data_IF_912963773366
#
_entry.id   IF_912963773366
#
_cell.length_a   1.000
_cell.length_b   1.000
_cell.length_c   1.000
_cell.angle_alpha   90.00
_cell.angle_beta   90.00
_cell.angle_gamma   90.00
#
_symmetry.space_group_name_H-M   'P 1'
#
loop_
_entity.id
_entity.type
_entity.pdbx_description
1 polymer ?
#
# COMPACT_ATOMS: atom_id res chain seq x y z
N UNK A 1 5.27 65.22 81.75
CA UNK A 1 5.39 65.35 80.39
C UNK A 1 6.51 64.40 79.99
N UNK A 2 6.40 63.22 79.99
CA UNK A 2 7.47 61.84 79.17
C UNK A 2 7.37 61.76 78.01
N UNK A 3 8.42 61.53 77.75
CA UNK A 3 8.96 60.91 75.99
C UNK A 3 7.94 59.74 76.10
N UNK A 4 6.70 59.91 75.04
CA UNK A 4 6.10 58.82 74.38
C UNK A 4 6.70 58.80 72.13
N UNK A 5 7.87 59.52 72.20
CA UNK A 5 7.58 59.50 70.83
C UNK A 5 8.77 58.82 70.65
N UNK A 6 9.16 57.67 71.24
CA UNK A 6 10.18 56.39 71.43
C UNK A 6 9.50 55.47 70.71
N UNK A 7 8.11 55.24 70.90
CA UNK A 7 7.55 54.04 70.96
C UNK A 7 6.83 53.92 69.44
N UNK A 8 6.64 54.98 69.05
CA UNK A 8 6.28 55.08 67.82
C UNK A 8 7.37 54.12 66.42
N UNK A 9 8.28 54.95 66.67
CA UNK A 9 9.85 54.55 66.03
C UNK A 9 9.59 52.77 66.28
N UNK A 10 9.96 52.22 67.09
CA UNK A 10 9.85 51.07 67.17
C UNK A 10 8.99 49.89 66.71
N UNK A 11 7.69 50.28 66.70
CA UNK A 11 6.63 49.68 66.17
C UNK A 11 6.71 49.53 64.98
N UNK A 12 7.32 51.06 63.81
CA UNK A 12 7.17 51.11 62.52
C UNK A 12 8.20 49.93 61.94
N UNK A 13 9.58 49.90 62.99
CA UNK A 13 10.34 48.95 62.42
C UNK A 13 10.13 48.03 62.43
N UNK A 14 9.40 47.51 63.80
CA UNK A 14 8.83 45.87 63.71
C UNK A 14 8.10 45.71 62.26
N UNK A 15 7.29 46.27 62.42
CA UNK A 15 6.14 46.60 60.56
C UNK A 15 7.39 45.78 59.64
N UNK A 16 8.00 47.25 59.23
CA UNK A 16 9.13 47.02 58.29
C UNK A 16 9.53 46.03 58.40
N UNK A 17 10.56 45.04 59.36
CA UNK A 17 10.85 43.50 59.60
C UNK A 17 10.03 42.37 59.08
N UNK A 18 8.95 42.30 59.92
CA UNK A 18 8.00 41.54 59.99
C UNK A 18 7.59 41.20 58.24
N UNK A 19 7.14 42.74 57.62
CA UNK A 19 7.36 42.50 56.06
C UNK A 19 8.04 42.14 55.08
N UNK A 20 9.26 42.33 55.51
CA UNK A 20 10.13 41.80 54.88
C UNK A 20 10.63 40.68 55.05
N UNK A 21 10.23 39.97 56.23
CA UNK A 21 10.40 38.62 56.52
C UNK A 21 9.16 37.73 55.92
N UNK A 22 8.10 38.13 55.58
CA UNK A 22 6.39 37.20 54.84
C UNK A 22 7.14 37.69 53.43
N UNK A 23 7.72 38.79 52.91
CA UNK A 23 8.40 38.91 51.26
C UNK A 23 9.26 38.06 51.07
N UNK A 24 10.16 37.85 51.94
CA UNK A 24 11.48 37.05 51.59
C UNK A 24 10.92 35.34 51.47
N UNK A 25 10.02 35.15 52.53
CA UNK A 25 9.39 33.61 52.68
C UNK A 25 8.63 33.25 51.34
N UNK A 26 8.15 34.27 50.60
CA UNK A 26 6.88 34.13 49.70
C UNK A 26 7.69 33.95 48.46
N UNK A 27 8.86 34.80 48.55
CA UNK A 27 9.82 34.89 47.27
C UNK A 27 10.61 33.28 46.90
N UNK A 28 10.92 32.79 48.36
CA UNK A 28 11.40 31.52 48.48
C UNK A 28 10.65 30.48 47.84
N UNK A 29 9.09 30.39 48.29
CA UNK A 29 8.12 29.25 48.05
C UNK A 29 7.95 29.03 46.69
N UNK A 30 8.26 30.69 45.95
CA UNK A 30 7.77 30.72 44.39
C UNK A 30 8.95 30.64 43.70
N UNK A 31 10.20 30.16 43.96
CA UNK A 31 11.42 29.67 43.61
C UNK A 31 11.68 28.02 43.83
N UNK A 32 10.90 27.61 44.91
CA UNK A 32 11.14 26.14 44.74
C UNK A 32 9.62 25.42 44.11
N UNK A 33 8.71 26.33 43.95
CA UNK A 33 7.88 26.02 42.59
C UNK A 33 7.92 25.78 41.12
N UNK A 34 9.00 27.02 40.91
CA UNK A 34 9.17 27.30 39.25
C UNK A 34 10.78 25.93 39.33
N UNK A 35 11.04 25.63 39.97
CA UNK A 35 12.06 24.45 39.99
C UNK A 35 11.61 22.98 39.76
N UNK A 36 10.22 22.60 40.60
CA UNK A 36 9.73 21.85 40.62
C UNK A 36 8.88 21.43 39.22
N UNK A 37 8.18 22.57 38.53
CA UNK A 37 7.68 22.50 37.59
C UNK A 37 8.57 22.46 36.01
N UNK A 38 9.76 22.85 36.50
CA UNK A 38 10.73 22.82 35.21
C UNK A 38 11.16 21.76 35.71
N UNK A 39 11.93 20.97 36.53
CA UNK A 39 12.38 19.59 36.52
C UNK A 39 11.07 18.42 35.96
N UNK A 40 9.59 18.44 36.07
CA UNK A 40 8.75 17.98 35.78
C UNK A 40 8.49 18.24 34.25
N UNK A 41 8.34 19.14 33.50
CA UNK A 41 8.62 19.80 32.28
C UNK A 41 9.69 18.85 31.19
N UNK A 42 10.88 19.06 32.05
CA UNK A 42 11.57 18.10 31.80
C UNK A 42 11.84 16.65 31.11
N UNK A 43 10.88 16.17 32.54
CA UNK A 43 10.72 14.74 32.60
C UNK A 43 9.63 13.84 31.77
N UNK A 44 8.21 15.20 31.09
CA UNK A 44 7.50 14.92 29.98
C UNK A 44 8.08 15.09 28.91
N UNK A 45 9.28 15.87 28.43
CA UNK A 45 9.81 15.95 27.18
C UNK A 45 10.39 14.91 26.93
N UNK A 46 11.39 14.48 28.20
CA UNK A 46 11.94 13.19 28.20
C UNK A 46 11.66 11.59 27.62
N UNK A 47 10.28 11.92 28.44
CA UNK A 47 9.46 10.64 28.37
C UNK A 47 8.72 10.66 26.64
N UNK A 48 8.04 11.64 26.46
CA UNK A 48 7.56 12.23 24.69
C UNK A 48 9.41 11.78 23.79
N UNK A 49 10.23 11.97 24.17
CA UNK A 49 11.68 11.76 23.43
C UNK A 49 11.63 9.94 23.38
N UNK A 50 10.84 9.09 24.32
CA UNK A 50 11.54 8.13 24.45
C UNK A 50 10.95 7.59 23.61
N UNK A 51 9.08 7.87 24.17
CA UNK A 51 8.09 7.02 22.96
C UNK A 51 8.48 7.02 21.68
N UNK A 52 8.84 8.64 21.46
CA UNK A 52 9.12 8.63 19.50
C UNK A 52 10.25 7.91 19.04
N UNK A 53 11.33 7.32 19.76
CA UNK A 53 12.28 6.91 19.76
C UNK A 53 11.91 5.16 19.44
N UNK A 54 10.92 4.52 20.52
CA UNK A 54 10.21 3.40 20.53
C UNK A 54 9.89 3.22 18.62
N UNK A 55 8.93 4.50 18.75
CA UNK A 55 7.77 4.47 17.68
C UNK A 55 8.54 4.49 15.94
N UNK A 56 9.94 5.25 16.22
CA UNK A 56 10.76 5.18 15.27
C UNK A 56 11.21 3.61 15.04
N UNK A 57 12.25 3.40 16.24
CA UNK A 57 12.38 1.98 15.92
C UNK A 57 11.49 0.78 15.22
N UNK A 58 10.25 0.80 15.76
CA UNK A 58 9.48 0.02 15.19
C UNK A 58 9.13 0.37 13.82
N UNK A 59 8.95 1.74 13.27
CA UNK A 59 9.08 1.87 11.82
C UNK A 59 10.22 1.63 11.42
N UNK A 60 11.45 1.59 11.56
CA UNK A 60 12.44 0.76 11.19
C UNK A 60 12.36 -0.85 10.96
N UNK A 61 12.18 -1.27 12.23
CA UNK A 61 12.15 -2.99 11.93
C UNK A 61 10.67 -3.62 11.00
N UNK A 62 10.23 -2.65 10.75
CA UNK A 62 9.09 -3.21 10.13
C UNK A 62 9.33 -2.44 8.75
N UNK A 63 9.57 -1.56 7.68
CA UNK A 63 10.18 -0.84 6.37
C UNK A 63 11.47 -1.43 5.71
N UNK A 64 11.62 -2.95 5.82
CA UNK A 64 12.56 -3.38 5.28
C UNK A 64 13.74 -4.51 5.73
N UNK A 65 13.39 -4.52 7.23
CA UNK A 65 14.60 -5.89 7.62
C UNK A 65 15.21 -4.70 8.67
N UNK A 66 15.79 -5.28 9.89
CA UNK A 66 16.26 -4.75 11.08
C UNK A 66 18.27 -4.66 9.99
N UNK A 67 18.33 -3.44 9.66
CA UNK A 67 19.99 -3.02 9.26
C UNK A 67 20.42 -2.26 10.63
N UNK A 68 19.90 -1.77 11.41
CA UNK A 68 20.36 -0.95 12.80
C UNK A 68 19.70 -1.34 14.25
N UNK A 69 20.56 -1.52 14.89
CA UNK A 69 19.94 -2.77 16.57
C UNK A 69 19.84 -1.04 16.99
N UNK A 70 20.89 0.02 17.22
CA UNK A 70 20.66 1.33 17.49
C UNK A 70 20.33 2.70 16.59
N UNK A 71 19.04 3.03 17.50
CA UNK A 71 18.79 4.04 16.51
C UNK A 71 18.45 5.57 17.12
N UNK A 72 19.23 6.70 16.58
CA UNK A 72 19.42 7.48 17.27
C UNK A 72 18.89 9.05 16.61
N UNK A 73 18.00 9.60 17.36
CA UNK A 73 17.09 11.32 16.93
C UNK A 73 17.62 12.17 17.75
N UNK A 74 17.96 13.10 17.33
CA UNK A 74 18.37 14.60 17.79
C UNK A 74 16.93 15.88 18.01
N UNK A 75 15.83 15.62 17.47
CA UNK A 75 14.47 16.26 17.33
C UNK A 75 13.07 15.26 17.48
N UNK A 76 12.91 14.85 18.48
CA UNK A 76 13.61 14.75 19.92
C UNK A 76 14.76 14.01 19.87
N UNK A 77 15.91 14.53 20.82
CA UNK A 77 16.70 13.50 21.49
C UNK A 77 16.42 12.22 21.94
N UNK A 78 16.81 10.97 21.18
CA UNK A 78 16.43 9.56 21.81
C UNK A 78 17.41 8.82 21.40
N UNK A 79 17.84 7.59 22.22
CA UNK A 79 18.63 6.35 21.57
C UNK A 79 17.52 5.30 21.66
N UNK A 80 16.94 4.11 20.67
CA UNK A 80 16.63 3.40 20.60
C UNK A 80 17.19 2.25 20.33
N UNK A 81 17.11 0.69 20.99
CA UNK A 81 17.81 -0.19 21.02
C UNK A 81 16.64 -1.53 20.90
N UNK A 82 17.01 -2.26 20.30
CA UNK A 82 16.58 -3.56 19.59
C UNK A 82 16.89 -5.19 20.68
N UNK A 83 16.25 -5.84 20.92
CA UNK A 83 16.40 -7.09 21.36
C UNK A 83 15.73 -7.82 21.25
N UNK A 84 16.35 -8.59 20.46
CA UNK A 84 14.96 -10.20 19.97
C UNK A 84 14.88 -11.07 21.07
N UNK A 85 13.90 -12.12 21.37
CA UNK A 85 13.74 -12.75 22.52
C UNK A 85 12.60 -14.23 21.70
N UNK A 86 13.35 -15.11 22.04
CA UNK A 86 12.74 -15.93 21.54
C UNK A 86 11.94 -16.66 23.12
N UNK A 87 10.75 -16.79 23.07
CA UNK A 87 10.17 -17.50 24.32
C UNK A 87 9.58 -18.25 23.83
N UNK A 88 9.93 -19.98 24.97
CA UNK A 88 9.39 -21.00 24.08
C UNK A 88 7.82 -21.26 24.41
N UNK A 89 6.51 -21.71 23.86
CA UNK A 89 5.47 -22.01 24.23
C UNK A 89 4.63 -21.78 25.71
N UNK A 90 4.56 -20.71 26.16
CA UNK A 90 4.16 -20.54 27.80
C UNK A 90 5.07 -20.05 28.20
N UNK A 91 6.38 -19.39 27.66
CA UNK A 91 7.43 -18.69 28.89
C UNK A 91 6.77 -17.24 29.44
N UNK A 92 7.46 -16.46 30.34
CA UNK A 92 6.60 -15.18 30.67
C UNK A 92 7.89 -14.45 29.97
N UNK A 93 7.08 -13.38 29.50
CA UNK A 93 7.69 -12.22 28.63
C UNK A 93 8.76 -11.26 29.52
N UNK A 94 10.09 -11.23 29.14
CA UNK A 94 11.07 -10.60 29.97
C UNK A 94 10.08 -8.90 30.15
N UNK A 95 10.10 -8.19 31.47
CA UNK A 95 10.17 -7.11 31.78
C UNK A 95 10.92 -6.10 31.36
N UNK A 96 12.30 -6.79 31.03
CA UNK A 96 13.24 -5.69 31.61
C UNK A 96 14.39 -6.29 30.11
N UNK A 97 15.32 -5.20 29.62
CA UNK A 97 16.24 -5.25 28.82
C UNK A 97 17.25 -6.14 29.49
N UNK A 98 17.65 -6.31 30.90
CA UNK A 98 18.51 -7.09 31.59
C UNK A 98 19.21 -8.29 31.32
N UNK A 99 20.26 -8.36 30.68
CA UNK A 99 20.88 -9.82 30.16
C UNK A 99 20.63 -10.15 28.39
N UNK A 100 19.90 -9.08 27.72
CA UNK A 100 19.13 -9.18 26.48
C UNK A 100 20.58 -8.69 25.77
N UNK A 101 20.67 -9.27 24.51
CA UNK A 101 21.91 -9.31 23.66
C UNK A 101 21.23 -8.06 22.96
N UNK A 102 21.69 -6.97 22.57
CA UNK A 102 21.15 -6.44 21.50
C UNK A 102 21.87 -6.69 20.01
N UNK A 103 21.16 -7.03 19.21
CA UNK A 103 20.95 -7.57 17.60
C UNK A 103 19.73 -7.54 16.84
N UNK A 104 19.52 -7.70 15.40
CA UNK A 104 18.55 -7.68 14.62
C UNK A 104 17.52 -9.27 14.61
N UNK A 105 16.40 -8.88 14.81
CA UNK A 105 15.49 -10.29 14.93
C UNK A 105 15.94 -11.33 13.77
N UNK A 106 16.02 -12.20 14.45
CA UNK A 106 16.19 -13.50 13.10
C UNK A 106 15.12 -14.81 12.97
N UNK A 107 14.53 -15.58 12.27
CA UNK A 107 13.67 -16.19 12.03
C UNK A 107 13.36 -17.38 13.23
N UNK A 108 14.04 -16.99 14.70
CA UNK A 108 14.06 -18.04 16.16
C UNK A 108 13.40 -17.08 16.71
N UNK A 109 13.24 -15.43 16.55
CA UNK A 109 12.68 -14.36 17.45
C UNK A 109 11.32 -14.69 17.24
N UNK A 110 10.62 -14.48 18.23
CA UNK A 110 8.94 -14.52 18.45
C UNK A 110 8.72 -13.40 18.95
N UNK A 111 9.39 -12.28 19.69
CA UNK A 111 9.11 -10.92 20.38
C UNK A 111 10.44 -9.92 20.01
N UNK A 112 10.09 -9.03 20.04
CA UNK A 112 11.10 -8.11 19.93
C UNK A 112 10.95 -6.87 21.48
N UNK A 113 11.90 -7.11 22.21
CA UNK A 113 11.91 -5.54 23.15
C UNK A 113 12.67 -4.20 23.02
N UNK A 114 11.86 -3.37 22.72
CA UNK A 114 12.29 -1.77 22.17
C UNK A 114 12.31 -1.27 23.31
N UNK A 115 13.94 -1.02 23.54
CA UNK A 115 14.42 0.19 24.65
C UNK A 115 14.76 1.54 23.93
N UNK A 116 14.04 2.44 24.66
CA UNK A 116 14.69 3.65 23.94
C UNK A 116 14.63 4.82 25.40
N UNK A 117 15.71 5.42 25.46
CA UNK A 117 15.82 6.28 26.24
C UNK A 117 16.10 7.79 25.45
N UNK A 118 14.88 8.55 26.34
CA UNK A 118 14.90 10.17 26.06
C UNK A 118 15.45 10.80 26.78
N UNK A 119 16.29 12.21 26.01
CA UNK A 119 16.63 12.85 26.82
C UNK A 119 15.98 14.12 26.69
N UNK A 120 15.99 15.16 27.71
CA UNK A 120 15.72 16.47 27.54
C UNK A 120 15.95 17.17 28.84
N UNK A 121 16.48 18.35 28.99
CA UNK A 121 16.88 19.45 29.69
C UNK A 121 17.81 18.90 30.99
N UNK A 122 18.40 17.59 30.70
CA UNK A 122 19.37 16.81 31.51
C UNK A 122 18.49 16.00 32.18
N UNK A 123 16.84 15.37 31.97
CA UNK A 123 16.61 13.85 32.39
C UNK A 123 16.81 13.28 31.71
N UNK A 124 16.76 12.11 32.03
CA UNK A 124 16.53 10.53 31.28
C UNK A 124 15.51 10.17 31.40
N UNK A 125 14.77 9.56 30.31
CA UNK A 125 13.47 8.40 30.63
C UNK A 125 14.15 7.29 29.92
N UNK A 126 13.82 5.75 30.29
CA UNK A 126 13.81 4.71 29.21
C UNK A 126 12.63 4.35 29.44
N UNK A 127 12.25 3.98 28.48
CA UNK A 127 10.74 2.77 28.09
C UNK A 127 10.71 1.99 27.54
N UNK A 128 10.51 0.74 27.52
CA UNK A 128 10.70 -0.34 27.76
C UNK A 128 9.54 -1.39 27.09
N UNK A 129 9.23 -1.59 25.68
CA UNK A 129 8.37 -1.95 25.19
C UNK A 129 8.20 -3.75 25.01
N UNK A 130 7.35 -4.37 25.25
CA UNK A 130 7.09 -5.61 24.08
C UNK A 130 6.46 -5.74 23.23
N UNK A 131 7.20 -5.91 21.99
CA UNK A 131 6.12 -6.60 20.53
C UNK A 131 6.02 -7.91 20.46
N UNK A 132 5.07 -8.58 20.23
CA UNK A 132 4.61 -10.03 19.10
C UNK A 132 5.44 -10.07 18.04
N UNK A 133 6.82 -10.41 17.62
CA UNK A 133 7.59 -10.06 16.46
C UNK A 133 7.34 -11.39 15.59
N UNK A 134 6.45 -11.26 14.62
CA UNK A 134 6.14 -12.94 13.74
C UNK A 134 6.73 -12.21 12.49
N UNK A 135 7.41 -12.58 11.98
CA UNK A 135 8.47 -12.55 11.00
C UNK A 135 7.30 -12.71 9.58
N UNK A 136 6.54 -11.53 9.35
CA UNK A 136 5.83 -11.25 8.29
C UNK A 136 7.00 -11.15 7.28
N UNK A 137 7.44 -12.05 6.36
CA UNK A 137 8.24 -11.91 5.55
C UNK A 137 7.61 -10.78 4.79
N UNK A 138 8.50 -10.09 4.25
CA UNK A 138 7.92 -8.98 2.85
C UNK A 138 7.80 -10.10 2.27
N UNK A 139 6.36 -10.59 1.55
CA UNK A 139 5.80 -11.02 0.65
C UNK A 139 5.83 -10.42 -0.28
N UNK A 140 6.38 -10.56 -1.41
CA UNK A 140 6.37 -9.91 -2.69
C UNK A 140 4.81 -9.88 -3.11
N UNK A 141 4.11 -9.28 -2.80
CA UNK A 141 2.81 -9.48 -3.91
C UNK A 141 2.87 -8.81 -4.78
N UNK A 142 2.75 -9.86 -5.60
CA UNK A 142 2.73 -9.96 -7.10
C UNK A 142 0.60 -9.65 -7.46
N UNK A 143 0.76 -8.27 -7.53
CA UNK A 143 -0.92 -8.12 -7.94
C UNK A 143 -1.20 -9.21 -9.06
N UNK A 144 -2.54 -9.85 -8.92
CA UNK A 144 -2.82 -10.78 -9.76
C UNK A 144 -3.09 -9.86 -11.16
N UNK A 145 -2.59 -10.76 -12.66
CA UNK A 145 -2.75 -10.11 -13.74
C UNK A 145 -3.59 -11.35 -14.48
N UNK A 146 -4.54 -10.77 -15.35
CA UNK A 146 -5.57 -11.46 -15.87
C UNK A 146 -5.36 -11.82 -17.54
N UNK A 147 -4.83 -12.86 -18.05
CA UNK A 147 -4.28 -13.36 -18.41
C UNK A 147 -4.93 -13.80 -20.33
N UNK A 148 -4.23 -13.22 -21.27
CA UNK A 148 -4.74 -13.14 -22.60
C UNK A 148 -4.28 -13.16 -23.75
N UNK A 149 -2.61 -14.20 -23.13
CA UNK A 149 -1.66 -15.04 -23.98
C UNK A 149 -1.42 -16.14 -23.61
N UNK A 150 -0.98 -17.32 -24.85
CA UNK A 150 -0.97 -19.20 -24.54
C UNK A 150 -0.63 -19.52 -23.80
N UNK A 151 0.15 -18.62 -22.34
CA UNK A 151 1.04 -19.38 -21.54
C UNK A 151 1.28 -18.24 -20.32
N UNK A 152 0.60 -18.58 -19.28
CA UNK A 152 0.75 -17.74 -17.86
C UNK A 152 1.89 -18.29 -16.66
N UNK A 153 3.48 -17.98 -17.41
CA UNK A 153 4.89 -18.57 -16.36
C UNK A 153 5.21 -17.39 -15.36
N UNK A 154 4.76 -17.90 -13.87
CA UNK A 154 5.35 -17.29 -12.73
C UNK A 154 6.29 -17.57 -12.74
N UNK A 155 7.64 -16.97 -13.73
CA UNK A 155 9.04 -16.80 -13.05
C UNK A 155 9.10 -16.14 -11.93
N UNK A 156 8.62 -15.98 -10.90
CA UNK A 156 9.09 -15.49 -9.77
C UNK A 156 9.46 -16.15 -8.51
N UNK A 157 10.58 -15.66 -7.56
CA UNK A 157 11.15 -16.09 -6.64
C UNK A 157 10.74 -15.48 -5.63
N UNK A 158 8.98 -15.63 -5.73
CA UNK A 158 8.36 -14.77 -4.65
C UNK A 158 6.72 -15.49 -4.50
N UNK A 159 6.98 -15.80 -2.82
CA UNK A 159 5.46 -15.97 -1.99
C UNK A 159 4.81 -15.05 -2.45
N UNK A 160 3.38 -15.49 -3.62
CA UNK A 160 2.37 -14.80 -3.52
C UNK A 160 1.27 -15.46 -3.06
N UNK A 161 0.27 -14.16 -2.06
CA UNK A 161 -1.04 -14.17 -1.65
C UNK A 161 -2.12 -13.28 -2.09
N UNK A 162 -3.45 -14.01 -2.20
CA UNK A 162 -4.42 -13.41 -3.36
C UNK A 162 -5.07 -14.71 -3.67
N UNK A 163 -5.62 -14.54 -4.73
CA UNK A 163 -6.55 -15.35 -5.65
C UNK A 163 -5.84 -14.63 -7.23
N UNK A 164 -5.69 -15.82 -8.46
CA UNK A 164 -5.01 -15.12 -9.35
C UNK A 164 -6.11 -15.99 -10.17
N UNK A 165 -6.74 -15.31 -11.44
CA UNK A 165 -7.84 -16.08 -12.47
C UNK A 165 -6.89 -15.48 -13.70
N UNK A 166 -6.50 -16.54 -14.23
CA UNK A 166 -6.21 -16.78 -15.76
C UNK A 166 -7.31 -16.91 -16.84
N UNK A 167 -8.04 -16.12 -17.63
CA UNK A 167 -8.84 -16.54 -18.68
C UNK A 167 -8.35 -17.20 -19.62
N UNK A 168 -6.92 -16.75 -20.55
CA UNK A 168 -6.60 -17.37 -21.52
C UNK A 168 -5.38 -17.99 -20.84
N UNK A 169 -4.65 -18.78 -21.07
CA UNK A 169 -3.24 -19.26 -21.03
C UNK A 169 -3.14 -20.34 -20.25
N UNK A 170 -2.29 -21.35 -20.13
CA UNK A 170 -1.76 -22.80 -19.56
C UNK A 170 -0.99 -21.83 -18.27
N UNK A 171 -1.43 -22.21 -16.62
CA UNK A 171 -0.40 -21.87 -15.79
C UNK A 171 0.50 -22.70 -15.43
N UNK A 172 1.65 -21.66 -15.51
CA UNK A 172 2.98 -23.10 -14.90
C UNK A 172 3.77 -22.45 -14.15
N UNK A 173 3.76 -23.49 -12.90
CA UNK A 173 4.32 -23.35 -11.79
C UNK A 173 5.52 -23.95 -11.70
N UNK A 174 6.73 -23.51 -12.86
CA UNK A 174 7.61 -23.83 -12.91
C UNK A 174 8.84 -23.43 -11.93
N UNK A 175 9.30 -23.59 -11.07
CA UNK A 175 10.58 -22.89 -10.34
C UNK A 175 11.82 -23.77 -9.57
N UNK A 176 12.52 -23.71 -10.29
CA UNK A 176 14.50 -24.38 -9.38
C UNK A 176 14.50 -24.14 -8.71
N UNK A 177 14.22 -23.42 -7.71
CA UNK A 177 14.59 -23.64 -6.10
C UNK A 177 13.57 -23.82 -5.19
N UNK A 178 13.59 -24.86 -4.13
CA UNK A 178 13.21 -25.56 -3.16
C UNK A 178 12.32 -24.68 -2.05
N UNK A 179 12.91 -23.34 -1.61
CA UNK A 179 12.47 -22.85 -0.34
C UNK A 179 11.50 -21.63 -0.20
N UNK A 180 11.37 -21.26 -1.85
CA UNK A 180 10.42 -20.02 -1.39
C UNK A 180 9.20 -19.81 -2.68
N UNK A 181 8.63 -21.11 -2.52
CA UNK A 181 7.43 -21.33 -4.02
C UNK A 181 6.63 -21.50 -3.16
N UNK A 182 5.79 -20.62 -2.91
CA UNK A 182 4.21 -20.64 -2.29
C UNK A 182 3.61 -20.01 -2.61
N UNK A 183 2.47 -20.33 -3.44
CA UNK A 183 1.47 -19.42 -3.31
C UNK A 183 0.62 -19.48 -2.64
N UNK A 184 -0.42 -19.16 -1.64
CA UNK A 184 -1.48 -18.54 -0.70
C UNK A 184 -2.51 -18.10 -1.58
N UNK A 185 -3.41 -18.85 -1.61
CA UNK A 185 -4.89 -18.16 -2.38
C UNK A 185 -5.16 -19.11 -3.64
N UNK A 186 -6.43 -18.90 -4.08
CA UNK A 186 -7.02 -19.06 -5.52
C UNK A 186 -6.18 -19.01 -6.21
N UNK A 187 -6.04 -20.29 -7.66
CA UNK A 187 -5.99 -19.76 -8.47
C UNK A 187 -6.68 -20.90 -9.77
N UNK A 188 -7.51 -19.67 -10.56
CA UNK A 188 -8.84 -19.84 -11.37
C UNK A 188 -8.32 -19.84 -12.96
N UNK A 189 -8.18 -21.06 -13.75
CA UNK A 189 -7.52 -21.17 -15.24
C UNK A 189 -8.89 -21.40 -16.32
N UNK A 190 -9.47 -20.22 -16.34
CA UNK A 190 -10.71 -20.15 -17.11
C UNK A 190 -10.57 -20.80 -18.80
N UNK A 191 -9.56 -21.22 -19.13
CA UNK A 191 -8.94 -21.18 -21.04
C UNK A 191 -7.83 -21.98 -20.40
N UNK A 192 -7.32 -22.93 -20.25
CA UNK A 192 -5.70 -23.14 -20.20
C UNK A 192 -5.45 -24.50 -19.51
N UNK A 193 -4.61 -25.37 -19.57
CA UNK A 193 -4.30 -26.24 -18.88
C UNK A 193 -3.11 -25.68 -17.15
N UNK A 194 -2.94 -26.74 -16.53
CA UNK A 194 -2.34 -26.10 -15.07
C UNK A 194 -0.93 -27.33 -15.36
N UNK A 195 0.06 -26.51 -15.13
CA UNK A 195 1.26 -27.28 -14.81
C UNK A 195 1.90 -26.81 -13.56
N UNK A 196 2.51 -27.90 -12.47
CA UNK A 196 2.29 -27.66 -11.23
C UNK A 196 4.21 -28.61 -11.31
N UNK A 197 5.41 -27.90 -11.31
CA UNK A 197 6.30 -28.94 -11.00
C UNK A 197 7.14 -28.32 -9.65
N UNK A 198 7.96 -29.28 -9.93
CA UNK A 198 9.05 -29.06 -8.63
C UNK A 198 8.56 -29.60 -7.07
N UNK A 199 9.12 -28.03 -6.40
CA UNK A 199 8.51 -27.62 -5.23
C UNK A 199 7.75 -26.78 -4.77
N UNK A 200 6.67 -26.08 -6.00
CA UNK A 200 5.80 -25.30 -6.12
C UNK A 200 4.86 -25.85 -4.98
N UNK A 201 4.02 -24.92 -3.95
CA UNK A 201 3.43 -24.95 -3.32
C UNK A 201 2.00 -24.12 -3.45
N UNK A 202 1.28 -24.58 -3.49
CA UNK A 202 -0.09 -23.79 -3.51
C UNK A 202 -0.73 -23.75 -2.29
N UNK A 203 -1.02 -23.03 -1.51
CA UNK A 203 -2.20 -22.57 -0.49
C UNK A 203 -3.74 -22.28 -0.60
N UNK A 204 -4.08 -23.08 -1.26
CA UNK A 204 -5.70 -22.71 -1.85
C UNK A 204 -6.25 -23.57 -2.74
N UNK A 205 -7.76 -23.33 -3.52
CA UNK A 205 -7.68 -24.33 -4.68
C UNK A 205 -7.40 -23.71 -5.54
N UNK A 206 -7.32 -24.75 -6.83
CA UNK A 206 -6.57 -24.54 -7.81
C UNK A 206 -8.01 -24.98 -9.21
N UNK A 207 -8.63 -24.36 -9.69
CA UNK A 207 -9.81 -24.23 -10.76
C UNK A 207 -9.15 -23.87 -12.05
N UNK A 208 -8.85 -25.78 -12.95
CA UNK A 208 -8.87 -25.75 -14.49
C UNK A 208 -9.75 -25.73 -14.99
N UNK A 209 -9.92 -24.93 -16.46
CA UNK A 209 -10.58 -25.82 -17.58
C UNK A 209 -9.69 -26.59 -18.13
N UNK A 210 -8.69 -27.13 -18.66
CA UNK A 210 -8.19 -27.77 -19.13
C UNK A 210 -7.34 -29.37 -18.25
N UNK A 211 -6.05 -29.56 -18.68
CA UNK A 211 -5.58 -30.46 -18.07
C UNK A 211 -5.02 -30.29 -16.45
N UNK A 212 -4.64 -30.61 -16.07
CA UNK A 212 -3.79 -30.70 -14.62
C UNK A 212 -2.29 -31.45 -14.72
N UNK A 213 -1.38 -31.19 -15.01
CA UNK A 213 -0.12 -31.70 -14.40
C UNK A 213 0.91 -31.31 -14.31
N UNK A 214 2.07 -32.61 -13.46
CA UNK A 214 2.85 -32.59 -12.43
C UNK A 214 3.15 -32.53 -11.30
N UNK A 215 4.68 -32.27 -10.81
CA UNK A 215 4.50 -32.80 -9.10
C UNK A 215 4.71 -31.17 -8.48
N UNK A 216 3.97 -31.21 -7.25
CA UNK A 216 3.91 -30.35 -6.59
C UNK A 216 3.00 -30.56 -4.87
N UNK A 217 2.56 -29.59 -4.12
CA UNK A 217 1.86 -29.48 -3.37
C UNK A 217 0.70 -28.79 -3.25
N UNK A 218 -0.69 -28.70 -3.34
CA UNK A 218 -1.84 -28.33 -3.40
C UNK A 218 -2.42 -28.14 -2.24
N UNK A 219 -2.68 -27.38 -1.08
CA UNK A 219 -3.02 -27.85 0.05
C UNK A 219 -4.77 -27.85 -0.13
N UNK A 220 -5.31 -26.93 -0.76
CA UNK A 220 -6.60 -26.92 -1.10
C UNK A 220 -7.05 -27.98 -2.33
N UNK A 221 -8.43 -27.77 -2.84
CA UNK A 221 -8.80 -29.08 -4.19
C UNK A 221 -8.87 -28.53 -5.36
N UNK A 222 -8.28 -29.43 -6.38
CA UNK A 222 -7.57 -29.20 -7.53
C UNK A 222 -8.98 -29.62 -8.18
N UNK A 223 -9.72 -28.76 -8.78
CA UNK A 223 -11.08 -29.29 -9.90
C UNK A 223 -10.42 -29.00 -11.13
N UNK A 224 -10.33 -29.95 -12.21
CA UNK A 224 -10.38 -29.81 -13.37
C UNK A 224 -11.31 -30.14 -14.48
N UNK A 225 -11.15 -29.48 -15.48
CA UNK A 225 -12.27 -30.13 -16.86
C UNK A 225 -11.52 -31.08 -17.73
N UNK A 226 -10.22 -31.05 -17.41
CA UNK A 226 -9.63 -32.25 -18.17
C UNK A 226 -9.02 -32.89 -16.82
N UNK A 227 -7.92 -33.71 -18.10
CA UNK A 227 -7.58 -34.76 -16.80
C UNK A 227 -6.77 -34.18 -16.02
N UNK A 228 -6.18 -34.74 -14.71
CA UNK A 228 -5.73 -34.35 -13.58
C UNK A 228 -4.32 -35.63 -13.11
N UNK A 229 -3.24 -35.64 -14.21
CA UNK A 229 -2.21 -36.30 -14.18
C UNK A 229 -1.43 -35.31 -12.74
N UNK A 230 -1.20 -35.56 -11.73
CA UNK A 230 -0.53 -35.20 -10.61
C UNK A 230 -0.33 -35.86 -9.31
N UNK A 231 0.95 -36.21 -9.22
CA UNK A 231 1.89 -36.56 -8.39
C UNK A 231 1.71 -35.50 -6.91
N UNK A 232 0.41 -35.86 -5.87
CA UNK A 232 0.51 -35.02 -5.19
C UNK A 232 0.80 -35.38 -3.28
N UNK A 233 1.44 -34.83 -2.67
CA UNK A 233 1.71 -35.23 -1.35
C UNK A 233 0.68 -34.60 -0.25
N UNK A 234 -0.74 -34.10 -0.42
CA UNK A 234 -1.17 -33.62 0.41
C UNK A 234 -2.54 -32.44 -0.14
N UNK A 235 -3.28 -33.26 -1.22
CA UNK A 235 -4.84 -32.58 -1.68
C UNK A 235 -5.60 -33.54 -2.19
N UNK A 236 -6.84 -33.00 -1.50
CA UNK A 236 -7.97 -33.59 -1.28
C UNK A 236 -8.66 -33.62 -3.27
N UNK A 237 -8.49 -34.62 -3.89
CA UNK A 237 -9.14 -34.41 -5.33
C UNK A 237 -11.13 -34.55 -5.20
N UNK A 238 -11.02 -33.72 -5.54
CA UNK A 238 -12.26 -33.85 -6.30
C UNK A 238 -13.00 -33.07 -7.66
N UNK A 239 -13.45 -34.05 -8.82
CA UNK A 239 -14.31 -33.80 -9.67
C UNK A 239 -15.54 -32.77 -9.20
N UNK A 240 -15.65 -31.39 -9.36
CA UNK A 240 -17.18 -31.02 -8.83
C UNK A 240 -16.94 -29.64 -9.86
N UNK A 241 -18.18 -29.18 -9.66
CA UNK A 241 -18.10 -27.93 -10.82
C UNK A 241 -17.53 -27.07 -10.00
N UNK A 242 -17.02 -25.56 -10.78
CA UNK A 242 -16.44 -24.71 -10.76
C UNK A 242 -17.57 -23.92 -9.27
N UNK A 243 -16.92 -23.11 -8.24
CA UNK A 243 -18.05 -22.47 -7.01
C UNK A 243 -17.12 -21.03 -7.24
N UNK A 244 -17.12 -20.14 -7.23
CA UNK A 244 -17.93 -19.60 -8.33
C UNK A 244 -18.30 -20.14 -9.49
N UNK A 245 -19.20 -20.77 -10.02
CA UNK A 245 -19.31 -20.92 -11.60
C UNK A 245 -18.02 -20.05 -12.64
N UNK A 246 -17.80 -20.86 -13.79
CA UNK A 246 -16.65 -20.39 -14.66
C UNK A 246 -17.50 -19.14 -15.61
N UNK A 247 -18.87 -19.28 -15.53
CA UNK A 247 -19.98 -18.18 -16.72
C UNK A 247 -19.59 -17.03 -15.65
N UNK A 248 -19.61 -16.78 -14.46
CA UNK A 248 -20.28 -15.89 -13.85
C UNK A 248 -18.56 -15.29 -13.47
N UNK A 249 -17.62 -16.13 -12.97
CA UNK A 249 -15.96 -15.33 -13.42
C UNK A 249 -16.24 -14.91 -14.84
N UNK A 250 -16.22 -15.83 -15.41
CA UNK A 250 -15.82 -14.78 -17.15
C UNK A 250 -16.90 -13.44 -17.21
N UNK A 251 -18.08 -13.24 -16.66
CA UNK A 251 -18.57 -12.32 -16.30
C UNK A 251 -18.18 -11.14 -15.51
N UNK A 252 -17.61 -11.25 -14.56
CA UNK A 252 -16.98 -10.71 -13.44
C UNK A 252 -15.65 -10.05 -13.86
N UNK A 253 -14.70 -11.16 -14.76
CA UNK A 253 -13.58 -10.38 -15.34
C UNK A 253 -13.57 -10.02 -16.61
N UNK A 254 -14.91 -9.33 -17.37
CA UNK A 254 -15.08 -9.37 -18.80
C UNK A 254 -14.37 -8.05 -18.70
N UNK A 255 -13.67 -7.39 -20.07
CA UNK A 255 -13.30 -6.38 -20.72
C UNK A 255 -14.91 -5.46 -20.93
N UNK A 256 -14.10 -3.86 -20.15
CA UNK A 256 -15.29 -2.82 -20.33
C UNK A 256 -15.07 -1.93 -21.56
N UNK A 257 -16.18 -2.26 -21.93
CA UNK A 257 -16.46 -1.50 -23.61
C UNK A 257 -15.85 -0.24 -23.26
N UNK A 258 -14.77 0.18 -23.38
CA UNK A 258 -14.49 1.91 -22.71
C UNK A 258 -13.78 2.81 -23.90
N UNK A 259 -15.04 3.18 -24.97
CA UNK A 259 -14.18 4.02 -25.72
C UNK A 259 -14.81 5.49 -25.83
N UNK A 260 -14.32 6.03 -26.97
CA UNK A 260 -14.79 7.76 -26.86
C UNK A 260 -16.07 8.48 -26.68
N UNK A 261 -16.63 7.05 -27.34
CA UNK A 261 -18.22 7.26 -27.61
C UNK A 261 -18.77 7.01 -25.77
N UNK A 262 -18.28 6.93 -24.87
CA UNK A 262 -18.59 5.75 -23.76
C UNK A 262 -19.71 7.29 -23.02
N UNK A 263 -20.56 6.90 -22.44
CA UNK A 263 -21.05 8.13 -21.57
C UNK A 263 -20.49 7.74 -20.34
N UNK A 264 -19.97 8.90 -19.68
CA UNK A 264 -19.35 9.10 -18.35
C UNK A 264 -20.27 9.35 -17.61
N UNK A 265 -20.91 8.68 -16.72
CA UNK A 265 -22.28 9.36 -16.02
C UNK A 265 -21.55 10.00 -14.60
N UNK A 266 -22.21 11.11 -14.65
CA UNK A 266 -21.32 12.13 -13.39
C UNK A 266 -20.29 13.02 -13.24
N UNK A 267 -19.87 12.77 -14.79
CA UNK A 267 -19.02 13.17 -15.37
C UNK A 267 -19.24 14.63 -16.38
N UNK A 268 -19.40 15.75 -16.05
CA UNK A 268 -20.78 16.87 -16.44
C UNK A 268 -19.57 17.95 -17.70
N UNK A 269 -18.31 17.66 -17.42
CA UNK A 269 -17.36 18.53 -18.25
C UNK A 269 -16.30 17.56 -19.10
N UNK A 270 -16.58 17.69 -20.60
CA UNK A 270 -15.76 17.29 -21.26
C UNK A 270 -15.14 17.61 -21.91
N UNK A 271 -13.69 17.67 -22.10
CA UNK A 271 -12.77 18.61 -22.87
C UNK A 271 -12.01 17.76 -23.71
N UNK A 272 -12.26 17.67 -24.72
CA UNK A 272 -11.54 17.47 -26.20
C UNK A 272 -10.18 18.11 -26.35
N UNK A 273 -9.23 17.36 -26.34
CA UNK A 273 -7.56 18.06 -26.75
C UNK A 273 -7.26 17.73 -27.98
N UNK A 274 -7.53 18.59 -29.26
CA UNK A 274 -7.63 18.80 -30.66
C UNK A 274 -6.02 18.58 -31.08
N UNK A 275 -5.24 17.80 -30.36
CA UNK A 275 -3.85 17.76 -30.75
C UNK A 275 -3.43 16.66 -31.07
N UNK A 276 -2.33 16.67 -32.55
CA UNK A 276 -2.08 15.36 -33.17
C UNK A 276 -0.79 14.78 -31.45
N UNK A 277 -0.24 16.07 -31.45
CA UNK A 277 0.73 15.65 -30.40
C UNK A 277 0.40 16.30 -28.76
N UNK A 278 0.73 15.42 -28.03
CA UNK A 278 -0.16 15.57 -26.53
C UNK A 278 1.67 16.09 -25.93
N UNK A 279 2.23 15.73 -26.20
CA UNK A 279 3.53 16.48 -25.70
C UNK A 279 4.06 17.61 -25.94
N UNK A 280 3.08 18.71 -26.78
CA UNK A 280 3.23 19.88 -26.83
C UNK A 280 3.48 20.91 -25.10
N UNK A 281 4.32 21.47 -24.66
CA UNK A 281 4.07 22.61 -23.46
C UNK A 281 2.81 22.83 -23.39
N UNK A 282 2.06 23.16 -24.20
CA UNK A 282 0.67 24.19 -23.86
C UNK A 282 -0.46 22.83 -23.62
N UNK A 283 -0.15 21.87 -24.40
CA UNK A 283 -1.12 20.64 -23.84
C UNK A 283 -0.75 20.27 -23.13
N UNK A 284 0.51 19.33 -22.39
CA UNK A 284 0.77 19.34 -21.34
C UNK A 284 0.54 20.40 -19.60
N UNK A 285 0.55 21.37 -20.27
CA UNK A 285 0.40 22.80 -19.61
C UNK A 285 -0.97 22.64 -19.13
N UNK A 286 -2.01 22.43 -19.88
CA UNK A 286 -3.63 22.46 -19.97
C UNK A 286 -4.01 21.12 -18.81
N UNK A 287 -3.64 19.90 -19.43
CA UNK A 287 -3.55 18.85 -18.69
C UNK A 287 -3.02 18.75 -17.21
N UNK A 288 -2.13 19.66 -17.08
CA UNK A 288 -1.59 19.24 -15.57
C UNK A 288 -2.69 21.07 -14.33
N UNK A 289 -3.20 22.03 -15.56
CA UNK A 289 -4.03 22.68 -15.10
C UNK A 289 -5.42 21.80 -14.26
N UNK A 290 -6.06 21.12 -15.51
CA UNK A 290 -7.28 20.95 -15.33
C UNK A 290 -7.01 19.54 -14.09
N UNK A 291 -5.87 18.99 -13.79
CA UNK A 291 -5.88 17.75 -12.82
C UNK A 291 -5.61 18.33 -11.19
N UNK A 292 -4.86 19.62 -11.52
CA UNK A 292 -4.56 20.75 -10.22
C UNK A 292 -5.43 21.29 -9.78
N UNK A 293 -6.59 21.76 -10.74
CA UNK A 293 -7.83 22.55 -10.13
C UNK A 293 -8.84 22.09 -9.53
N UNK A 294 -9.29 22.57 -8.37
CA UNK A 294 -10.91 22.39 -8.31
C UNK A 294 -11.95 21.79 -8.95
N UNK A 295 -13.28 21.37 -8.68
CA UNK A 295 -14.41 21.34 -9.63
C UNK A 295 -15.12 20.30 -9.51
N UNK A 296 -16.44 20.21 -10.10
CA UNK A 296 -16.56 18.87 -10.90
C UNK A 296 -16.00 17.90 -11.38
N UNK A 297 -16.08 16.56 -11.19
CA UNK A 297 -16.07 15.61 -12.20
C UNK A 297 -15.49 16.12 -13.82
N UNK A 298 -14.66 15.59 -14.58
CA UNK A 298 -13.95 15.59 -15.47
C UNK A 298 -13.99 14.99 -16.48
N UNK A 299 -13.98 14.70 -17.81
CA UNK A 299 -13.29 13.40 -18.80
C UNK A 299 -12.67 15.04 -19.82
N UNK A 300 -11.15 14.05 -19.68
CA UNK A 300 -10.00 14.69 -20.91
C UNK A 300 -9.78 13.75 -21.66
N UNK A 301 -10.46 14.42 -22.95
CA UNK A 301 -10.17 13.59 -24.29
C UNK A 301 -9.11 13.66 -24.87
N UNK A 302 -7.88 12.99 -24.84
CA UNK A 302 -6.56 12.80 -25.84
C UNK A 302 -6.18 11.88 -26.44
N UNK A 303 -7.69 11.17 -26.70
CA UNK A 303 -7.77 9.95 -28.03
C UNK A 303 -7.22 10.60 -29.33
N UNK A 304 -7.31 11.95 -29.68
CA UNK A 304 -6.90 11.89 -31.11
C UNK A 304 -5.32 12.08 -30.94
N UNK A 305 -4.61 11.97 -30.05
CA UNK A 305 -3.26 11.89 -29.69
C UNK A 305 -2.47 10.79 -30.42
N UNK A 306 -1.46 10.92 -31.22
CA UNK A 306 -1.27 9.72 -31.76
C UNK A 306 0.56 9.61 -30.88
N UNK A 307 0.93 10.16 -30.09
CA UNK A 307 2.31 10.24 -28.95
C UNK A 307 1.69 9.94 -27.49
N UNK A 308 2.49 9.20 -27.26
CA UNK A 308 2.71 8.77 -25.12
C UNK A 308 2.34 10.18 -24.90
N UNK A 309 1.47 10.29 -23.89
CA UNK A 309 1.68 11.46 -23.22
C UNK A 309 2.26 11.53 -22.24
N UNK A 310 3.57 12.53 -22.36
CA UNK A 310 4.76 12.42 -21.06
C UNK A 310 4.23 13.47 -20.14
N UNK A 311 4.05 13.20 -18.69
CA UNK A 311 3.86 14.15 -17.90
C UNK A 311 5.28 13.95 -16.45
N UNK A 312 6.38 13.45 -17.27
CA UNK A 312 7.22 13.91 -16.72
C UNK A 312 8.45 14.71 -16.28
N UNK A 313 8.64 15.16 -15.32
CA UNK A 313 9.66 16.51 -14.72
C UNK A 313 10.98 16.71 -15.73
N UNK A 314 11.32 15.93 -16.65
CA UNK A 314 12.06 16.19 -17.98
C UNK A 314 11.09 17.43 -18.41
N UNK A 315 10.05 17.94 -18.63
CA UNK A 315 9.15 18.47 -19.47
C UNK A 315 8.30 19.90 -18.32
N UNK A 316 8.02 18.83 -16.77
CA UNK A 316 7.00 20.02 -16.19
C UNK A 316 8.37 20.53 -15.45
N UNK A 317 8.68 21.94 -15.98
CA UNK A 317 9.76 22.84 -15.17
C UNK A 317 8.92 23.26 -14.20
N UNK A 318 9.21 22.08 -12.97
CA UNK A 318 9.24 22.15 -11.75
C UNK A 318 7.74 22.12 -10.96
N UNK A 319 6.51 21.62 -11.67
CA UNK A 319 5.05 21.82 -11.64
C UNK A 319 5.13 20.69 -10.76
N UNK A 320 4.66 20.31 -9.61
CA UNK A 320 3.48 18.87 -9.17
C UNK A 320 2.29 18.68 -9.39
N UNK A 321 1.80 17.93 -9.96
CA UNK A 321 0.51 17.48 -10.25
C UNK A 321 -0.27 16.94 -8.98
N UNK A 322 -0.92 17.63 -8.48
CA UNK A 322 -1.89 17.23 -7.22
C UNK A 322 -3.16 17.32 -7.77
N UNK A 323 -3.73 16.02 -8.13
CA UNK A 323 -5.39 15.47 -8.17
C UNK A 323 -6.30 15.80 -7.51
N UNK A 324 -7.20 16.91 -8.00
CA UNK A 324 -7.69 17.98 -6.99
C UNK A 324 -9.58 18.07 -6.80
N UNK A 325 -9.61 16.76 -7.95
CA UNK A 325 -10.85 16.07 -8.41
C UNK A 325 -10.83 14.92 -9.94
N UNK A 326 -12.19 14.37 -9.58
CA UNK A 326 -12.33 13.51 -10.50
C UNK A 326 -11.82 13.66 -11.35
N UNK A 327 -10.75 12.47 -12.37
CA UNK A 327 -10.42 12.75 -13.60
C UNK A 327 -10.55 11.80 -14.28
N UNK A 328 -11.38 11.23 -15.32
CA UNK A 328 -11.24 10.23 -16.40
C UNK A 328 -10.28 11.21 -17.94
N UNK A 329 -8.99 10.34 -17.95
CA UNK A 329 -7.85 10.71 -18.60
C UNK A 329 -8.52 9.63 -19.74
N UNK A 330 -8.51 9.80 -21.48
CA UNK A 330 -8.68 9.14 -22.83
C UNK A 330 -7.49 9.27 -23.49
N UNK A 331 -6.88 8.32 -23.07
CA UNK A 331 -5.20 7.81 -24.10
C UNK A 331 -5.32 7.44 -24.92
N UNK A 332 -5.01 7.10 -26.18
CA UNK A 332 -4.94 6.36 -27.14
C UNK A 332 -3.72 5.75 -27.45
N UNK A 333 -2.70 6.32 -27.32
CA UNK A 333 -1.23 5.33 -27.09
C UNK A 333 -0.48 5.32 -26.18
N UNK A 334 -0.29 6.01 -24.92
CA UNK A 334 -0.08 6.05 -24.03
C UNK A 334 -0.18 6.66 -23.05
N UNK A 335 0.02 6.49 -21.91
CA UNK A 335 0.46 7.59 -20.82
C UNK A 335 2.48 7.08 -19.81
N UNK A 336 2.63 8.24 -20.05
CA UNK A 336 3.82 8.44 -18.82
C UNK A 336 3.98 8.94 -17.66
N UNK A 337 3.76 8.90 -15.98
CA UNK A 337 3.81 9.71 -15.25
C UNK A 337 5.22 9.59 -14.79
N UNK A 338 6.18 10.10 -13.65
CA UNK A 338 7.34 9.72 -13.01
C UNK A 338 7.26 9.95 -12.10
N UNK A 339 7.06 9.45 -10.99
CA UNK A 339 7.15 9.71 -9.54
C UNK A 339 7.90 10.69 -8.82
N UNK A 340 7.06 11.46 -7.87
CA UNK A 340 7.93 12.75 -6.84
C UNK A 340 6.55 13.66 -7.57
N UNK A 341 5.78 13.59 -8.54
CA UNK A 341 5.14 14.56 -9.13
C UNK A 341 3.89 14.38 -8.85
N UNK A 342 3.26 13.44 -9.00
CA UNK A 342 1.96 13.03 -9.46
C UNK A 342 1.45 12.72 -7.76
N UNK A 343 0.42 13.18 -6.77
CA UNK A 343 0.11 13.44 -5.71
C UNK A 343 -1.44 13.45 -5.18
N UNK A 344 -1.82 13.25 -4.58
CA UNK A 344 -3.38 12.80 -4.25
C UNK A 344 -3.81 14.24 -3.29
N UNK A 345 -4.84 14.89 -4.02
CA UNK A 345 -5.62 15.94 -3.72
C UNK A 345 -6.88 15.87 -3.12
N UNK A 346 -7.44 14.27 -3.13
CA UNK A 346 -8.60 13.68 -2.64
C UNK A 346 -9.47 13.58 -3.97
N UNK A 347 -9.12 13.92 -5.07
CA UNK A 347 -9.60 13.14 -6.96
C UNK A 347 -9.03 12.42 -6.97
N UNK A 348 -9.74 11.15 -7.71
CA UNK A 348 -9.30 9.87 -8.24
C UNK A 348 -9.15 10.14 -9.91
N UNK A 349 -7.62 9.29 -10.07
CA UNK A 349 -7.73 8.92 -11.45
C UNK A 349 -8.29 8.57 -12.21
N UNK A 350 -8.46 7.98 -12.91
CA UNK A 350 -9.06 7.21 -14.16
C UNK A 350 -8.30 7.01 -15.89
N UNK A 351 -7.56 6.28 -15.76
CA UNK A 351 -6.40 6.35 -16.91
C UNK A 351 -7.17 5.34 -17.72
N UNK A 352 -7.62 5.60 -19.02
CA UNK A 352 -7.93 4.59 -19.70
C UNK A 352 -8.08 4.90 -21.13
N UNK A 353 -6.87 3.67 -21.49
CA UNK A 353 -6.65 3.66 -23.11
C UNK A 353 -7.82 3.52 -24.05
N UNK A 354 -8.29 4.24 -24.95
CA UNK A 354 -9.62 4.13 -25.61
C UNK A 354 -9.36 2.87 -26.13
N UNK A 355 -10.47 1.91 -26.70
CA UNK A 355 -10.43 0.84 -27.31
C UNK A 355 -11.03 1.90 -29.00
N UNK A 356 -10.42 1.62 -30.17
CA UNK A 356 -10.94 1.98 -31.59
C UNK A 356 -11.57 0.52 -32.07
N UNK A 357 -11.07 -0.48 -31.59
CA UNK A 357 -12.21 -1.32 -32.41
C UNK A 357 -13.36 -2.02 -31.60
N UNK A 358 -14.42 -1.41 -31.84
CA UNK A 358 -15.55 -2.25 -31.11
C UNK A 358 -15.82 -3.52 -32.04
N UNK A 359 -15.30 -4.47 -31.62
CA UNK A 359 -15.51 -5.97 -31.96
C UNK A 359 -16.56 -6.40 -31.19
N UNK A 360 -17.74 -6.46 -31.77
CA UNK A 360 -19.02 -6.82 -30.83
C UNK A 360 -19.23 -8.18 -30.82
N UNK A 361 -18.39 -9.10 -31.08
CA UNK A 361 -18.02 -10.60 -30.98
C UNK A 361 -16.48 -10.84 -30.03
N UNK A 362 -15.84 -9.87 -30.35
CA UNK A 362 -14.80 -10.32 -29.04
C UNK A 362 -14.52 -9.15 -27.93
N UNK A 363 -15.09 -8.86 -26.96
CA UNK A 363 -15.15 -7.81 -26.11
C UNK A 363 -13.42 -7.45 -25.84
N UNK A 364 -12.67 -8.41 -25.84
CA UNK A 364 -11.34 -7.74 -25.58
C UNK A 364 -10.44 -7.22 -26.38
N UNK A 365 -10.76 -5.43 -26.02
CA UNK A 365 -9.87 -4.48 -27.00
C UNK A 365 -8.63 -5.33 -27.96
N UNK A 366 -8.78 -4.92 -29.00
CA UNK A 366 -7.28 -4.64 -29.95
C UNK A 366 -6.39 -3.52 -29.84
N UNK A 367 -5.61 -4.08 -29.74
CA UNK A 367 -4.41 -3.08 -29.46
C UNK A 367 -3.91 -2.11 -30.86
N UNK A 368 -3.96 -2.76 -32.12
CA UNK A 368 -4.07 -1.92 -33.39
C UNK A 368 -2.45 -1.69 -33.75
N UNK A 369 -1.67 -2.16 -32.81
CA UNK A 369 0.08 -0.98 -32.98
C UNK A 369 -0.01 -0.16 -32.39
N UNK A 370 -0.62 0.20 -30.88
CA UNK A 370 -0.28 1.04 -30.15
C UNK A 370 0.46 0.10 -29.07
N UNK A 371 0.92 0.92 -28.38
CA UNK A 371 1.75 1.40 -26.93
C UNK A 371 1.11 0.97 -26.31
N UNK A 372 1.17 0.27 -24.80
CA UNK A 372 0.77 0.06 -23.83
C UNK A 372 1.12 1.34 -22.49
N UNK A 373 0.36 1.90 -21.89
CA UNK A 373 0.30 2.80 -20.57
C UNK A 373 1.70 2.49 -19.78
N UNK A 374 2.72 3.51 -19.78
CA UNK A 374 4.24 3.08 -18.85
C UNK A 374 3.69 3.92 -17.78
N UNK A 375 4.06 3.43 -16.53
CA UNK A 375 4.31 3.58 -15.43
C UNK A 375 5.84 4.29 -14.63
N UNK A 376 6.43 5.22 -14.86
CA UNK A 376 8.03 5.40 -14.89
C UNK A 376 8.01 5.95 -13.51
N UNK A 377 8.82 5.50 -12.75
CA UNK A 377 9.25 5.95 -11.04
C UNK A 377 10.66 6.62 -10.90
N UNK A 378 10.76 7.61 -10.50
CA UNK A 378 12.09 8.16 -9.67
C UNK A 378 11.81 9.00 -8.47
N UNK A 379 11.86 8.00 -7.69
CA UNK A 379 12.38 8.75 -5.88
C UNK A 379 11.23 7.57 -5.09
N UNK A 380 11.09 7.93 -4.05
CA UNK A 380 10.25 7.44 -3.06
C UNK A 380 8.51 7.92 -2.84
N UNK A 381 7.53 7.01 -2.20
CA UNK A 381 6.34 7.29 -2.97
C UNK A 381 5.37 7.68 -1.61
N UNK A 382 5.32 9.28 -1.84
CA UNK A 382 4.37 9.71 -0.30
C UNK A 382 3.47 10.00 -1.21
N UNK A 383 1.99 9.47 -1.06
CA UNK A 383 1.25 10.12 -1.58
C UNK A 383 -0.08 10.17 -3.08
N UNK A 384 0.30 8.49 -4.10
CA UNK A 384 -0.52 8.80 -5.01
C UNK A 384 -1.71 8.85 -4.75
N UNK A 385 -2.90 9.65 -6.19
CA UNK A 385 -3.98 10.02 -5.71
C UNK A 385 -4.34 8.08 -6.31
N UNK A 386 -6.11 7.95 -6.03
CA UNK A 386 -5.82 6.82 -6.31
C UNK A 386 -6.34 6.62 -7.64
N UNK A 387 -5.76 6.05 -8.23
CA UNK A 387 -5.82 6.00 -9.72
C UNK A 387 -6.41 4.20 -10.26
N UNK A 388 -6.93 4.38 -11.11
CA UNK A 388 -7.96 2.88 -12.04
C UNK A 388 -6.66 3.27 -13.24
N UNK A 389 -5.73 2.11 -14.00
CA UNK A 389 -5.47 2.06 -15.07
C UNK A 389 -6.08 1.08 -15.46
N UNK A 390 -6.25 1.47 -16.54
CA UNK A 390 -7.26 0.59 -17.48
C UNK A 390 -6.59 0.57 -19.45
N UNK A 391 -5.89 -0.47 -19.59
CA UNK A 391 -5.14 -0.79 -20.79
C UNK A 391 -5.46 -1.65 -21.64
N UNK A 392 -6.24 -1.93 -22.46
CA UNK A 392 -5.94 -3.14 -23.69
C UNK A 392 -4.57 -3.44 -23.66
N UNK A 393 -3.70 -2.55 -23.97
CA UNK A 393 -2.22 -2.76 -24.55
C UNK A 393 -0.99 -3.26 -23.41
N UNK A 394 -1.45 -3.17 -22.41
CA UNK A 394 -0.32 -3.70 -21.61
C UNK A 394 -0.25 -2.40 -21.00
N UNK A 395 0.11 -2.86 -19.11
CA UNK A 395 1.26 -1.71 -18.55
C UNK A 395 2.34 -2.26 -18.31
N UNK A 396 3.33 -1.30 -18.96
CA UNK A 396 4.60 -1.09 -18.07
C UNK A 396 4.55 -0.65 -16.98
N UNK A 397 5.59 -1.54 -16.01
CA UNK A 397 5.75 -0.32 -14.48
C UNK A 397 7.93 -0.34 -14.86
N UNK A 398 8.14 0.34 -14.83
CA UNK A 398 9.18 1.00 -14.67
C UNK A 398 10.12 1.90 -13.61
N UNK A 399 10.42 1.30 -13.05
CA UNK A 399 11.54 2.15 -11.61
C UNK A 399 13.17 2.32 -12.23
N UNK A 400 13.46 4.00 -12.06
CA UNK A 400 15.01 4.17 -12.20
C UNK A 400 15.61 3.21 -10.91
N UNK A 401 16.39 2.18 -11.86
CA UNK A 401 17.41 1.32 -10.61
C UNK A 401 16.74 -0.31 -10.31
N UNK A 402 15.57 -0.34 -10.56
CA UNK A 402 15.28 -1.45 -9.96
C UNK A 402 14.64 -1.55 -9.04
N UNK A 403 14.31 -0.34 -8.63
CA UNK A 403 13.62 -0.27 -7.00
C UNK A 403 12.24 0.00 -7.19
N UNK A 404 11.77 -0.90 -6.29
CA UNK A 404 10.35 -1.08 -6.14
C UNK A 404 9.16 -0.03 -6.78
N UNK A 405 8.60 -0.35 -7.23
CA UNK A 405 7.50 1.19 -7.99
C UNK A 405 6.34 1.18 -7.88
N UNK A 406 5.95 0.06 -7.06
CA UNK A 406 4.66 0.59 -6.36
C UNK A 406 4.47 0.57 -5.12
N UNK A 407 5.48 1.26 -4.54
CA UNK A 407 5.58 0.94 -2.89
C UNK A 407 4.07 2.09 -3.22
N UNK A 408 2.95 2.19 -2.23
CA UNK A 408 2.17 3.98 -1.87
C UNK A 408 1.18 3.46 -2.95
N UNK A 409 1.25 2.35 -4.00
CA UNK A 409 0.58 3.05 -5.36
C UNK A 409 -0.93 2.65 -4.64
N UNK A 410 -1.69 3.16 -4.71
CA UNK A 410 -3.58 3.25 -4.07
C UNK A 410 -4.64 3.10 -5.44
N UNK A 411 -4.90 1.62 -5.68
CA UNK A 411 -5.30 1.88 -7.24
C UNK A 411 -5.91 0.47 -7.54
N UNK A 412 -6.21 0.75 -8.93
CA UNK A 412 -6.42 -0.30 -9.65
C UNK A 412 -5.81 -0.65 -11.08
N UNK A 413 -5.76 -2.07 -11.79
CA UNK A 413 -4.79 -2.32 -12.83
C UNK A 413 -5.55 -3.17 -13.70
N UNK A 414 -5.88 -2.58 -14.62
CA UNK A 414 -7.03 -3.60 -15.97
C UNK A 414 -6.29 -3.48 -17.01
N UNK A 415 -5.14 -4.98 -17.46
CA UNK A 415 -4.51 -4.30 -18.56
C UNK A 415 -4.22 -6.14 -19.16
N UNK A 416 -3.80 -6.48 -20.36
CA UNK A 416 -3.50 -7.92 -20.67
C UNK A 416 -2.04 -7.85 -19.99
N UNK A 417 -1.81 -9.78 -20.12
CA UNK A 417 -0.76 -10.09 -19.20
C UNK A 417 0.53 -9.64 -20.57
N UNK A 418 0.58 -9.56 -21.68
CA UNK A 418 1.55 -8.65 -22.48
C UNK A 418 2.52 -7.81 -22.03
N UNK A 419 3.20 -7.87 -21.16
CA UNK A 419 4.39 -6.89 -20.55
C UNK A 419 5.16 -7.49 -19.55
N UNK A 420 6.29 -6.72 -19.35
CA UNK A 420 7.35 -7.14 -18.01
C UNK A 420 6.75 -6.41 -17.08
N UNK A 421 6.43 -7.17 -16.45
CA UNK A 421 5.77 -6.76 -14.83
C UNK A 421 6.79 -7.08 -13.81
N UNK A 422 7.59 -5.82 -12.87
CA UNK A 422 8.06 -5.36 -12.19
C UNK A 422 7.81 -5.30 -10.97
N UNK A 423 6.39 -6.01 -10.44
CA UNK A 423 5.54 -5.20 -9.43
C UNK A 423 6.07 -5.64 -7.76
N UNK A 424 7.34 -5.33 -7.17
CA UNK A 424 7.93 -5.56 -6.33
C UNK A 424 7.56 -5.02 -4.96
N UNK A 425 6.28 -4.39 -4.68
CA UNK A 425 6.18 -3.37 -4.07
C UNK A 425 4.52 -3.58 -3.21
N UNK A 426 3.92 -3.12 -1.79
CA UNK A 426 2.84 -3.03 -1.29
C UNK A 426 1.77 -2.20 -1.88
N UNK A 427 0.89 -2.39 -2.53
CA UNK A 427 -0.49 -2.11 -3.22
C UNK A 427 -1.43 -1.50 -2.38
N UNK A 428 -2.03 -1.17 -2.14
CA UNK A 428 -3.57 -0.72 -1.54
C UNK A 428 -4.81 -0.81 -2.73
N UNK A 429 -5.50 -1.70 -2.22
CA UNK A 429 -6.98 -1.55 -2.84
C UNK A 429 -7.56 -0.07 -2.85
N UNK A 430 -8.20 0.66 -3.67
CA UNK A 430 -9.14 1.51 -3.74
C UNK A 430 -10.42 1.11 -4.57
N UNK A 431 -11.48 1.54 -4.22
CA UNK A 431 -12.70 1.18 -4.85
C UNK A 431 -12.85 2.06 -5.68
N UNK A 432 -13.43 1.39 -6.89
CA UNK A 432 -13.55 2.67 -8.38
C UNK A 432 -14.82 1.96 -9.13
N UNK A 433 -15.58 3.49 -8.84
CA UNK A 433 -17.43 3.39 -8.84
C UNK A 433 -17.72 4.13 -10.08
N UNK A 434 -17.92 4.04 -11.31
CA UNK A 434 -18.66 4.96 -12.03
C UNK A 434 -20.19 4.55 -12.25
N UNK A 435 -21.24 5.42 -11.28
CA UNK A 435 -22.72 4.90 -11.47
C UNK A 435 -23.22 4.09 -12.90
N UNK A 436 -23.82 2.99 -13.01
CA UNK A 436 -23.94 2.60 -14.84
C UNK A 436 -23.07 2.28 -15.61
N UNK A 437 -21.97 2.60 -15.21
CA UNK A 437 -20.85 2.15 -15.94
C UNK A 437 -20.12 0.55 -15.03
N UNK A 438 -19.40 1.20 -14.16
CA UNK A 438 -18.87 -0.39 -13.19
C UNK A 438 -18.64 -0.03 -11.72
N UNK A 439 -18.89 -0.71 -11.24
CA UNK A 439 -18.41 -0.84 -9.46
C UNK A 439 -17.58 -2.12 -9.52
N UNK A 440 -15.96 -1.44 -9.26
CA UNK A 440 -14.96 -2.39 -9.13
C UNK A 440 -14.70 -2.18 -7.48
N UNK A 441 -15.25 -2.84 -6.62
CA UNK A 441 -14.92 -3.58 -5.82
C UNK A 441 -13.42 -4.12 -5.22
N UNK A 442 -13.14 -3.43 -4.54
CA UNK A 442 -11.85 -4.01 -3.54
C UNK A 442 -12.24 -5.90 -2.80
N UNK A 443 -13.36 -6.39 -3.57
CA UNK A 443 -13.66 -7.90 -3.06
C UNK A 443 -12.53 -8.71 -2.93
N UNK A 444 -10.99 -8.94 -3.48
CA UNK A 444 -10.07 -9.49 -3.20
C UNK A 444 -9.53 -8.66 -1.86
N UNK A 445 -9.99 -9.41 -0.75
CA UNK A 445 -9.52 -8.98 0.16
C UNK A 445 -8.06 -8.64 0.43
N UNK A 446 -7.82 -7.56 0.46
CA UNK A 446 -6.65 -6.75 1.56
C UNK A 446 -6.87 -7.28 2.48
N UNK A 447 -5.55 -8.86 2.60
CA UNK A 447 -5.55 -9.68 4.03
C UNK A 447 -4.20 -8.67 4.22
N UNK A 448 -5.03 -7.95 5.05
CA UNK A 448 -3.60 -7.00 5.49
C UNK A 448 -4.37 -5.59 6.73
N UNK A 449 -5.55 -5.48 6.48
CA UNK A 449 -6.19 -4.37 8.08
C UNK A 449 -6.20 -5.16 9.01
N UNK A 450 -5.04 -5.39 9.81
CA UNK A 450 -5.57 -6.15 11.21
C UNK A 450 -5.17 -4.53 11.90
N UNK A 451 -6.82 -4.22 12.27
CA UNK A 451 -6.63 -3.20 13.42
C UNK A 451 -8.04 -2.69 13.68
N UNK A 452 -8.79 -3.62 14.60
CA UNK A 452 -9.97 -3.08 15.33
C UNK A 452 -10.57 -4.55 15.50
N UNK A 453 -11.06 -5.02 16.70
CA UNK A 453 -11.55 -5.90 17.63
C UNK A 453 -12.97 -6.10 17.43
N UNK A 454 -13.05 -7.65 17.18
CA UNK A 454 -14.56 -7.79 17.68
C UNK A 454 -15.33 -7.93 16.13
N UNK A 455 -15.67 -9.28 15.96
CA UNK A 455 -16.70 -9.61 15.32
C UNK A 455 -16.84 -10.49 14.16
N UNK A 456 -17.76 -11.50 14.70
CA UNK A 456 -17.54 -13.04 14.00
C UNK A 456 -18.31 -12.98 13.05
N UNK A 457 -18.13 -13.59 11.64
CA UNK A 457 -19.03 -13.64 10.93
C UNK A 457 -18.38 -13.98 9.05
N UNK A 458 -18.40 -15.28 8.95
CA UNK A 458 -18.44 -16.26 7.92
C UNK A 458 -17.44 -15.40 6.54
N UNK A 459 -16.81 -16.15 5.95
CA UNK A 459 -16.56 -16.20 4.69
C UNK A 459 -17.72 -15.58 3.96
N UNK A 460 -17.73 -14.52 3.59
CA UNK A 460 -18.59 -14.38 2.32
C UNK A 460 -18.43 -14.64 1.15
N UNK A 461 -18.73 -15.08 0.62
CA UNK A 461 -18.81 -15.06 -1.24
C UNK A 461 -19.18 -14.16 -2.00
N UNK A 462 -18.41 -13.82 -2.48
CA UNK A 462 -18.60 -12.37 -3.77
C UNK A 462 -19.91 -11.88 -3.51
N UNK A 463 -19.91 -11.11 -2.93
CA UNK A 463 -21.62 -10.30 -3.27
C UNK A 463 -22.13 -10.47 -5.08
N UNK A 464 -23.08 -10.77 -4.86
CA UNK A 464 -24.16 -10.40 -6.11
C UNK A 464 -23.77 -9.24 -6.83
N UNK A 465 -23.01 -9.19 -7.72
CA UNK A 465 -22.24 -7.80 -8.81
C UNK A 465 -24.06 -7.55 -9.50
N UNK A 466 -24.66 -6.71 -9.76
CA UNK A 466 -25.21 -5.84 -9.77
C UNK A 466 -25.37 -5.81 -11.52
N UNK A 467 -26.21 -7.05 -12.54
CA UNK A 467 -26.69 -6.89 -13.64
C UNK A 467 -26.96 -5.66 -14.34
N UNK A 468 -25.47 -5.54 -15.17
CA UNK A 468 -26.16 -4.44 -16.11
C UNK A 468 -27.14 -4.89 -17.19
N UNK A 469 -27.87 -4.64 -17.11
CA UNK A 469 -29.31 -5.44 -17.22
C UNK A 469 -29.47 -4.49 -18.93
N UNK A 470 -28.87 -4.47 -20.42
CA UNK A 470 -30.08 -3.92 -21.56
C UNK A 470 -29.16 -2.68 -21.86
N UNK A 471 -28.12 -3.02 -23.13
CA UNK A 471 -28.69 -2.74 -24.34
C UNK A 471 -29.23 -3.45 -25.56
#
# INVERSE_FOLDING_TARGET
>A
MGREDGAALVAVVVVMVVGFVVVSLVGVAAMFSMQSTQAEAGRVRALVAAESGRDAMLGALTSGGCAVTTLTGTEPTFTARVFPVSVPAGGGLPSSTVGLVERCPDASTTHVVISSEGTADRQSVTVDAVYEWKVEREVTRLGGSVGGGSGFTVLASAFYEGDLVIRSGDFNCDLALPLLNHFDGDVYVLNGNARILGFCSLSGDLYVSGDVTGVGTVSGRIVAGGSISFLVFSASKSNGPFDPPAEELLERTQWFDLNEATAWPGFTTELTLPAATCNSPAVRGQIVDLLNGSGGKIVIDTSACIDQIDLSPAFLSSTSVTVKRDVVLLVNNGFRFASGWLSGGGGKLYVVQTNTSADPENPAPRCEGRTGITLTASGGWGGWPETLVYSPCGVTVSGAGGVNILSGFKGQIIAPTSGSWNILATRTCARFTIPGLFDLVCDLSDAGSSGGTGGTGGASAPGALVRQTER
#
